data_IF_556706190919
#
_entry.id   IF_556706190919
#
_cell.length_a   1.000
_cell.length_b   1.000
_cell.length_c   1.000
_cell.angle_alpha   90.00
_cell.angle_beta   90.00
_cell.angle_gamma   90.00
#
_symmetry.space_group_name_H-M   'P 1'
#
loop_
_entity.id
_entity.type
_entity.pdbx_description
1 polymer ?
#
# COMPACT_ATOMS: atom_id res chain seq x y z
N UNK A 1 -9.96 -13.00 -3.18
CA UNK A 1 -8.99 -11.69 -3.30
C UNK A 1 -8.54 -11.21 -2.32
N UNK A 2 -7.12 -10.42 -2.84
CA UNK A 2 -6.42 -9.90 -1.30
C UNK A 2 -5.98 -8.48 -1.66
N UNK A 3 -5.98 -7.37 -1.21
CA UNK A 3 -5.32 -6.02 -1.39
C UNK A 3 -4.62 -5.37 -0.18
N UNK A 4 -3.84 -5.12 -0.09
CA UNK A 4 -3.07 -4.12 0.66
C UNK A 4 -3.03 -2.67 -0.17
N UNK A 5 -3.53 -1.71 0.90
CA UNK A 5 -3.19 -0.51 0.36
C UNK A 5 -2.39 0.60 1.36
N UNK A 6 -2.17 1.78 1.09
CA UNK A 6 -1.36 2.49 1.65
C UNK A 6 -2.29 3.91 1.40
N UNK A 7 -2.44 5.28 2.56
CA UNK A 7 -3.15 6.21 1.58
C UNK A 7 -1.89 7.15 0.86
N UNK A 8 -2.96 7.97 0.41
CA UNK A 8 -2.33 8.89 -0.16
C UNK A 8 -2.87 10.47 0.13
N UNK A 9 -2.18 11.18 1.24
CA UNK A 9 -2.50 12.21 1.72
C UNK A 9 -1.74 13.42 1.26
N UNK A 10 -2.05 14.57 0.61
CA UNK A 10 -1.18 15.69 0.53
C UNK A 10 -0.46 16.22 1.81
N UNK A 11 0.06 17.44 1.65
CA UNK A 11 1.19 18.01 2.90
C UNK A 11 -0.11 18.73 4.04
N UNK A 12 -1.23 18.73 3.55
CA UNK A 12 -2.38 19.34 4.72
C UNK A 12 -3.05 18.08 5.09
N UNK A 13 -2.47 16.68 5.30
CA UNK A 13 -3.21 16.10 5.55
C UNK A 13 -4.62 14.99 5.00
N UNK A 14 -5.29 15.60 3.60
CA UNK A 14 -6.15 15.98 3.06
C UNK A 14 -5.73 14.61 2.06
N UNK A 15 -6.52 13.29 2.41
CA UNK A 15 -6.89 12.36 1.40
C UNK A 15 -6.97 12.63 0.19
N UNK A 16 -6.19 12.10 -0.85
CA UNK A 16 -6.35 12.06 -2.16
C UNK A 16 -6.66 10.73 -2.82
N UNK A 17 -6.17 10.04 -2.54
CA UNK A 17 -6.24 8.32 -3.16
C UNK A 17 -5.68 7.29 -2.55
N UNK A 18 -4.96 6.39 -2.91
CA UNK A 18 -4.54 5.01 -2.25
C UNK A 18 -3.35 4.58 -3.31
N UNK A 19 -2.33 4.11 -2.63
CA UNK A 19 -1.30 3.15 -3.59
C UNK A 19 -2.00 1.62 -2.88
N UNK A 20 -1.58 0.50 -4.08
CA UNK A 20 -2.43 -0.65 -3.52
C UNK A 20 -1.42 -1.11 -4.43
N UNK A 21 -1.16 -2.61 -3.91
CA UNK A 21 -1.04 -4.50 -4.07
C UNK A 21 -1.78 -5.36 -4.37
N UNK A 22 -2.28 -5.71 -5.42
CA UNK A 22 -3.10 -6.92 -5.49
C UNK A 22 -2.46 -8.05 -5.54
N UNK A 23 -3.11 -9.07 -5.16
CA UNK A 23 -2.82 -10.27 -4.98
C UNK A 23 -4.11 -11.37 -5.31
N UNK A 24 -3.95 -12.70 -5.48
CA UNK A 24 -4.72 -13.89 -5.35
C UNK A 24 -4.05 -14.55 -4.40
N UNK A 25 -5.63 -14.74 -3.10
CA UNK A 25 -5.55 -15.15 -2.26
C UNK A 25 -4.99 -17.63 -2.35
N UNK A 26 -4.74 -17.79 -3.61
CA UNK A 26 -4.24 -19.04 -4.00
C UNK A 26 -2.60 -18.73 -3.98
N UNK A 27 -1.78 -17.17 -4.26
CA UNK A 27 -0.97 -17.41 -3.89
C UNK A 27 -0.05 -16.95 -2.95
N UNK A 28 -0.71 -16.23 -2.03
CA UNK A 28 -0.44 -16.05 -1.01
C UNK A 28 -1.56 -15.54 0.53
N UNK A 29 -1.08 -14.97 1.56
CA UNK A 29 -1.66 -14.93 2.55
C UNK A 29 -2.18 -13.19 3.03
N UNK A 30 -2.80 -12.15 3.69
CA UNK A 30 -2.48 -11.21 3.74
C UNK A 30 -1.39 -10.57 4.98
N UNK A 31 -1.52 -11.55 6.04
CA UNK A 31 -0.16 -11.44 6.49
C UNK A 31 1.44 -11.76 5.99
N UNK A 32 1.21 -12.63 4.90
CA UNK A 32 2.78 -12.80 4.13
C UNK A 32 2.48 -11.09 2.92
N UNK A 33 1.47 -10.68 2.41
CA UNK A 33 1.20 -9.50 1.82
C UNK A 33 1.83 -8.75 2.57
N UNK A 34 1.80 -8.13 3.80
CA UNK A 34 2.21 -7.38 4.80
C UNK A 34 3.24 -7.25 4.78
N UNK A 35 3.70 -8.38 5.20
CA UNK A 35 5.39 -8.88 5.42
C UNK A 35 6.48 -8.61 4.51
N UNK A 36 5.69 -8.60 3.32
CA UNK A 36 7.16 -8.96 2.32
C UNK A 36 6.55 -7.47 1.27
N UNK A 37 6.13 -6.70 1.53
CA UNK A 37 5.26 -5.50 0.77
C UNK A 37 5.04 -4.09 1.52
N UNK A 38 4.85 -4.55 2.93
CA UNK A 38 4.66 -3.07 3.11
C UNK A 38 5.18 -1.99 3.33
N UNK A 39 6.62 -2.46 3.45
CA UNK A 39 7.68 -1.27 3.48
C UNK A 39 8.29 -1.07 2.17
N UNK A 40 7.19 -1.72 1.19
CA UNK A 40 7.86 -0.93 -0.04
C UNK A 40 6.45 0.22 -0.30
N UNK A 41 5.46 -0.11 -0.02
CA UNK A 41 4.11 0.36 -0.39
C UNK A 41 4.74 1.65 0.80
N UNK A 42 4.79 1.99 1.35
CA UNK A 42 5.51 3.11 2.37
C UNK A 42 6.63 3.94 1.92
N UNK A 43 7.32 3.13 0.79
CA UNK A 43 8.96 3.31 0.44
C UNK A 43 7.77 4.72 -0.78
N UNK A 44 7.50 3.61 -1.38
CA UNK A 44 6.54 4.15 -2.89
C UNK A 44 5.43 5.87 -2.51
N UNK A 45 5.13 5.33 -1.37
CA UNK A 45 4.09 6.43 -0.92
C UNK A 45 4.87 8.23 -0.42
N UNK A 46 5.89 7.64 -0.24
CA UNK A 46 6.90 8.69 0.29
C UNK A 46 7.20 9.86 -0.84
N UNK A 47 7.55 8.80 -1.98
CA UNK A 47 8.55 9.36 -3.58
C UNK A 47 6.99 10.03 -3.83
N UNK A 48 6.05 9.80 -3.44
CA UNK A 48 5.12 10.55 -4.38
C UNK A 48 4.42 11.53 -3.79
N UNK A 49 4.62 11.67 -2.18
CA UNK A 49 3.91 12.52 -1.38
C UNK A 49 5.41 14.23 -1.43
N UNK A 50 6.33 13.60 -1.34
CA UNK A 50 7.91 14.54 -1.12
C UNK A 50 8.22 15.95 -1.96
#
# INVERSE_FOLDING_TARGET
MLVLAVPLTDREGTWWGALSLTSHQSRTSLEALCRDHLDLLYSAQAMLVG
#
